data_IF_220470435014
#
_entry.id   IF_220470435014
#
_cell.length_a   1.000
_cell.length_b   1.000
_cell.length_c   1.000
_cell.angle_alpha   90.00
_cell.angle_beta   90.00
_cell.angle_gamma   90.00
#
_symmetry.space_group_name_H-M   'P 1'
#
loop_
_entity.id
_entity.type
_entity.pdbx_description
1 polymer ?
#
# COMPACT_ATOMS: atom_id res chain seq x y z
N UNK A 1 -66.61 -6.58 10.58
CA UNK A 1 -65.88 -6.34 8.75
C UNK A 1 -65.46 -7.27 8.28
N UNK A 2 -65.53 -8.63 9.28
CA UNK A 2 -65.22 -9.89 8.75
C UNK A 2 -63.82 -10.13 7.13
N UNK A 3 -63.13 -9.44 7.40
CA UNK A 3 -61.38 -9.36 7.30
C UNK A 3 -60.67 -10.24 8.18
N UNK A 4 -59.47 -10.80 7.32
CA UNK A 4 -58.33 -11.04 8.40
C UNK A 4 -56.94 -10.61 8.15
N UNK A 5 -56.45 -10.40 9.20
CA UNK A 5 -55.25 -9.41 8.28
C UNK A 5 -54.20 -9.97 7.07
N UNK A 6 -54.28 -11.12 7.18
CA UNK A 6 -53.98 -12.04 5.98
C UNK A 6 -54.23 -11.58 4.46
N UNK A 7 -55.67 -11.02 4.81
CA UNK A 7 -56.77 -10.72 3.51
C UNK A 7 -56.61 -9.56 3.51
N UNK A 8 -56.22 -8.53 4.28
CA UNK A 8 -55.98 -7.53 4.16
C UNK A 8 -54.88 -6.74 3.62
N UNK A 9 -53.34 -7.96 3.75
CA UNK A 9 -52.13 -7.89 3.69
C UNK A 9 -52.44 -8.72 1.69
N UNK A 10 -52.63 -9.25 1.64
CA UNK A 10 -52.99 -9.71 0.29
C UNK A 10 -53.26 -8.84 -0.63
N UNK A 11 -54.77 -7.68 -0.25
CA UNK A 11 -55.33 -7.11 -1.46
C UNK A 11 -54.34 -5.93 -1.43
N UNK A 12 -53.61 -5.07 -0.09
CA UNK A 12 -52.44 -4.03 -0.45
C UNK A 12 -51.59 -4.27 -1.16
N UNK A 13 -50.85 -5.58 -1.27
CA UNK A 13 -49.62 -5.80 -1.70
C UNK A 13 -50.02 -6.08 -3.41
N UNK A 14 -51.67 -6.33 -3.41
CA UNK A 14 -51.95 -6.64 -4.97
C UNK A 14 -52.45 -5.08 -5.02
N UNK A 15 -52.69 -4.08 -4.62
CA UNK A 15 -52.97 -2.58 -4.98
C UNK A 15 -51.50 -2.02 -5.45
N UNK A 16 -50.63 -2.22 -4.16
CA UNK A 16 -49.14 -1.45 -4.45
C UNK A 16 -48.14 -2.37 -5.20
N UNK A 17 -47.87 -3.18 -4.67
CA UNK A 17 -46.58 -4.09 -5.41
C UNK A 17 -46.99 -4.69 -6.42
N UNK A 18 -47.67 -5.53 -6.70
CA UNK A 18 -48.19 -6.35 -6.84
C UNK A 18 -47.64 -8.14 -6.24
N UNK A 19 -48.62 -8.51 -6.57
CA UNK A 19 -48.45 -10.53 -6.32
C UNK A 19 -48.84 -11.05 -7.45
N UNK A 20 -47.33 -11.94 -7.05
CA UNK A 20 -46.95 -13.11 -8.20
C UNK A 20 -48.24 -13.91 -8.46
N UNK A 21 -48.83 -14.28 -9.49
CA UNK A 21 -50.13 -15.00 -9.96
C UNK A 21 -49.40 -16.54 -10.22
N UNK A 22 -48.47 -16.65 -11.33
CA UNK A 22 -47.82 -18.05 -11.44
C UNK A 22 -46.21 -17.19 -12.49
N UNK A 23 -46.14 -18.75 -12.69
CA UNK A 23 -44.85 -18.50 -13.38
C UNK A 23 -44.77 -19.62 -14.95
N UNK A 24 -44.59 -18.43 -15.96
CA UNK A 24 -44.41 -19.20 -17.39
C UNK A 24 -42.87 -19.28 -17.65
N UNK A 25 -42.90 -20.24 -18.82
CA UNK A 25 -41.80 -20.80 -19.41
C UNK A 25 -41.44 -20.21 -20.51
N UNK A 26 -40.58 -19.28 -20.55
CA UNK A 26 -40.73 -18.83 -22.33
C UNK A 26 -38.88 -19.68 -22.45
N UNK A 27 -38.83 -20.30 -23.67
CA UNK A 27 -37.73 -21.05 -23.93
C UNK A 27 -36.91 -21.85 -22.86
N UNK A 28 -35.48 -21.27 -22.07
CA UNK A 28 -34.94 -21.87 -21.16
C UNK A 28 -35.02 -21.24 -19.84
N UNK A 29 -35.70 -19.61 -19.86
CA UNK A 29 -36.17 -18.92 -18.44
C UNK A 29 -37.30 -19.24 -17.86
N UNK A 30 -37.65 -18.90 -16.52
CA UNK A 30 -38.87 -18.66 -15.80
C UNK A 30 -39.45 -17.33 -15.80
N UNK A 31 -40.14 -16.72 -16.32
CA UNK A 31 -40.59 -15.70 -15.77
C UNK A 31 -41.67 -15.29 -14.94
N UNK A 32 -41.30 -14.44 -13.98
CA UNK A 32 -43.27 -14.28 -12.80
C UNK A 32 -43.65 -13.60 -13.34
N UNK A 33 -45.04 -13.96 -13.66
CA UNK A 33 -46.32 -13.18 -14.12
C UNK A 33 -47.19 -12.28 -12.54
N UNK A 34 -47.19 -11.17 -12.60
CA UNK A 34 -47.05 -10.21 -11.57
C UNK A 34 -48.41 -9.59 -11.84
N UNK A 35 -49.82 -9.55 -10.97
CA UNK A 35 -51.16 -9.54 -11.06
C UNK A 35 -50.90 -7.78 -10.19
N UNK A 36 -51.06 -6.74 -10.97
CA UNK A 36 -51.28 -5.49 -10.07
C UNK A 36 -52.30 -4.53 -10.32
N UNK A 37 -52.72 -3.94 -9.48
CA UNK A 37 -53.80 -2.78 -9.85
C UNK A 37 -53.31 -1.29 -11.23
N UNK A 38 -53.95 -1.52 -11.98
CA UNK A 38 -53.80 -0.53 -13.38
C UNK A 38 -53.99 0.78 -12.93
N UNK A 39 -52.91 1.61 -13.41
CA UNK A 39 -53.18 3.27 -13.09
C UNK A 39 -52.00 3.64 -11.73
N UNK A 40 -51.22 4.92 -12.42
CA UNK A 40 -50.57 5.69 -11.48
C UNK A 40 -50.89 5.77 -10.12
N UNK A 41 -52.46 6.11 -9.72
CA UNK A 41 -53.01 6.55 -8.38
C UNK A 41 -52.47 5.66 -7.34
N UNK A 42 -51.59 4.44 -7.27
CA UNK A 42 -51.32 3.75 -6.12
C UNK A 42 -50.22 3.73 -5.42
N UNK A 43 -49.29 5.55 -6.00
CA UNK A 43 -47.95 6.18 -5.98
C UNK A 43 -48.52 7.05 -4.78
N UNK A 44 -49.37 7.95 -4.98
CA UNK A 44 -50.14 8.96 -4.36
C UNK A 44 -50.43 8.53 -3.15
N UNK A 45 -50.09 9.28 -1.84
CA UNK A 45 -50.25 8.82 -0.55
C UNK A 45 -51.31 9.62 -0.32
N UNK A 46 -52.33 10.50 -0.71
CA UNK A 46 -52.96 11.50 -0.79
C UNK A 46 -54.29 9.94 -1.33
N UNK A 47 -54.02 9.19 -1.80
CA UNK A 47 -55.29 8.23 -2.62
C UNK A 47 -55.22 7.04 -2.29
N UNK A 48 -54.24 6.45 -1.27
CA UNK A 48 -53.63 5.12 -0.88
C UNK A 48 -54.86 5.06 0.76
N UNK A 49 -55.57 6.27 0.94
CA UNK A 49 -56.04 5.87 2.07
C UNK A 49 -57.91 5.83 1.47
N UNK A 50 -58.01 6.08 0.34
CA UNK A 50 -59.39 5.78 -0.07
C UNK A 50 -59.62 4.26 -1.27
N UNK A 51 -58.07 3.71 -0.50
CA UNK A 51 -58.47 2.30 -1.12
C UNK A 51 -59.54 1.26 -0.82
N UNK A 52 -60.47 0.57 -1.68
CA UNK A 52 -61.47 0.46 -1.11
C UNK A 52 -60.70 -1.37 -1.07
N UNK A 53 -60.83 -2.44 -0.07
CA UNK A 53 -60.76 -3.75 0.23
C UNK A 53 -61.71 -4.33 0.26
N UNK A 54 -62.17 -5.55 -0.30
CA UNK A 54 -63.56 -6.51 -0.28
C UNK A 54 -63.38 -7.11 0.98
N UNK A 55 -64.60 -7.08 2.23
CA UNK A 55 -64.94 -8.20 2.60
C UNK A 55 -64.92 -9.50 2.17
N UNK A 56 -65.19 -10.49 3.15
CA UNK A 56 -65.57 -11.57 3.12
C UNK A 56 -67.26 -12.03 2.28
N UNK A 57 -67.95 -11.04 2.53
CA UNK A 57 -69.40 -10.89 2.10
C UNK A 57 -69.27 -10.43 0.78
N UNK A 58 -68.22 -9.58 0.13
CA UNK A 58 -68.43 -8.68 -1.00
C UNK A 58 -68.65 -7.53 -0.61
N UNK A 59 -68.39 -6.96 0.47
CA UNK A 59 -68.50 -5.25 1.17
C UNK A 59 -67.57 -4.99 0.47
N UNK A 60 -67.67 -3.46 0.00
CA UNK A 60 -66.82 -2.54 -0.02
C UNK A 60 -66.25 -1.47 1.23
N UNK A 61 -65.05 -1.80 1.83
CA UNK A 61 -64.66 -1.10 2.85
C UNK A 61 -63.62 -0.39 2.64
N UNK A 62 -62.92 0.78 2.86
CA UNK A 62 -62.46 1.46 2.72
C UNK A 62 -61.58 1.90 3.63
N UNK A 63 -60.22 2.21 2.99
CA UNK A 63 -59.02 1.76 4.08
C UNK A 63 -58.65 2.57 5.21
N UNK A 64 -59.12 4.00 5.00
CA UNK A 64 -59.31 4.72 6.19
C UNK A 64 -60.36 3.97 7.55
N UNK A 65 -61.46 2.74 7.21
CA UNK A 65 -62.30 2.21 7.97
C UNK A 65 -60.79 0.83 8.98
N UNK A 66 -60.26 0.75 8.34
CA UNK A 66 -59.47 -0.31 9.15
C UNK A 66 -58.26 0.40 9.47
N UNK A 67 -57.33 1.23 9.38
CA UNK A 67 -56.07 1.98 9.35
C UNK A 67 -55.51 3.63 9.57
N UNK A 68 -54.63 3.37 9.37
CA UNK A 68 -54.63 4.92 9.77
C UNK A 68 -52.79 4.73 8.35
N UNK A 69 -52.79 6.25 7.52
CA UNK A 69 -52.30 6.25 6.63
C UNK A 69 -51.49 7.11 7.19
N UNK A 70 -50.17 7.25 7.68
CA UNK A 70 -49.13 8.16 7.45
C UNK A 70 -48.06 8.39 6.84
N UNK A 71 -47.36 9.43 6.45
CA UNK A 71 -46.52 9.44 5.28
C UNK A 71 -45.17 9.69 6.68
N UNK A 72 -44.12 9.11 6.76
CA UNK A 72 -42.83 9.67 7.62
C UNK A 72 -41.82 9.19 6.72
N UNK A 73 -41.08 10.25 6.89
CA UNK A 73 -39.36 10.07 6.45
C UNK A 73 -38.76 9.04 7.07
N UNK A 74 -38.32 8.48 6.40
CA UNK A 74 -37.51 6.78 6.61
C UNK A 74 -36.40 6.51 5.63
N UNK A 75 -35.41 6.19 6.32
CA UNK A 75 -34.17 5.99 5.96
C UNK A 75 -34.48 4.33 5.01
N UNK A 76 -34.35 4.21 3.39
CA UNK A 76 -34.28 3.24 2.79
C UNK A 76 -33.48 2.38 3.13
N UNK A 77 -32.24 2.84 3.34
CA UNK A 77 -31.31 1.97 3.51
C UNK A 77 -30.30 2.06 5.00
N UNK A 78 -30.21 1.23 5.51
CA UNK A 78 -29.55 1.17 6.80
C UNK A 78 -28.14 0.26 6.48
N UNK A 79 -26.85 1.24 6.23
CA UNK A 79 -25.29 0.82 6.06
C UNK A 79 -24.99 0.54 7.56
N UNK A 80 -24.26 -1.05 7.62
CA UNK A 80 -23.80 -0.78 8.66
C UNK A 80 -22.64 -1.60 8.73
N UNK A 81 -21.21 -1.11 9.40
CA UNK A 81 -20.02 -1.53 9.27
C UNK A 81 -19.91 -1.75 10.65
N UNK A 82 -19.35 -3.85 10.40
CA UNK A 82 -19.02 -4.56 11.75
C UNK A 82 -20.14 -4.12 12.74
N UNK A 83 -20.95 -4.06 12.12
CA UNK A 83 -22.37 -4.01 13.31
C UNK A 83 -22.88 -3.00 13.73
N UNK A 84 -22.24 -1.75 13.38
CA UNK A 84 -22.70 -0.47 14.40
C UNK A 84 -23.06 -0.17 12.74
N UNK A 85 -24.38 0.72 12.45
CA UNK A 85 -25.02 1.73 12.14
C UNK A 85 -23.81 3.05 11.41
N UNK A 86 -23.47 2.84 10.03
CA UNK A 86 -22.52 3.65 9.69
C UNK A 86 -22.95 4.75 8.18
N UNK A 87 -22.39 5.53 8.01
CA UNK A 87 -22.39 6.82 7.50
C UNK A 87 -21.14 6.91 6.74
N UNK A 88 -21.37 6.44 5.31
CA UNK A 88 -19.96 6.94 4.75
C UNK A 88 -20.08 7.63 3.93
N UNK A 89 -18.90 8.90 4.09
CA UNK A 89 -18.78 10.19 3.53
C UNK A 89 -17.77 9.76 2.64
N UNK A 90 -17.74 10.28 1.40
CA UNK A 90 -16.70 9.95 0.29
C UNK A 90 -16.78 11.24 -0.33
N UNK A 91 -15.34 11.63 -1.10
CA UNK A 91 -15.29 13.01 -2.14
C UNK A 91 -14.28 12.88 -2.46
N UNK A 92 -14.05 13.23 -4.12
CA UNK A 92 -13.19 12.96 -4.67
C UNK A 92 -11.95 14.23 -4.76
N UNK A 93 -10.83 13.74 -4.69
CA UNK A 93 -9.68 14.46 -5.01
C UNK A 93 -9.21 15.34 -6.05
N UNK A 94 -8.30 16.43 -6.08
CA UNK A 94 -8.31 16.83 -7.45
C UNK A 94 -6.83 16.36 -8.11
N UNK A 95 -6.44 16.17 -9.53
CA UNK A 95 -5.79 15.12 -10.05
C UNK A 95 -4.53 15.03 -9.34
N UNK A 96 -3.56 16.74 -8.79
CA UNK A 96 -2.28 16.92 -7.89
C UNK A 96 -2.00 16.09 -7.06
N UNK A 97 -2.90 15.60 -6.14
CA UNK A 97 -2.93 15.53 -5.04
C UNK A 97 -3.11 13.73 -4.48
N UNK A 98 -2.48 13.15 -3.69
CA UNK A 98 -2.62 12.00 -3.45
C UNK A 98 -3.25 11.76 -2.27
N UNK A 99 -4.31 10.37 -2.52
CA UNK A 99 -5.50 10.09 -1.42
C UNK A 99 -4.42 9.83 -0.02
N UNK A 100 -3.81 9.06 0.31
CA UNK A 100 -2.68 9.29 1.19
C UNK A 100 -2.56 10.69 2.02
N UNK A 101 -2.09 12.01 1.25
CA UNK A 101 -2.07 13.04 2.08
C UNK A 101 -3.17 13.89 2.00
N UNK A 102 -3.80 13.80 1.60
CA UNK A 102 -5.69 14.25 1.85
C UNK A 102 -5.98 13.98 2.92
N UNK A 103 -5.81 12.38 2.87
CA UNK A 103 -6.70 12.16 4.35
C UNK A 103 -6.19 11.90 5.61
N UNK A 104 -4.65 12.00 5.45
CA UNK A 104 -3.71 12.36 6.88
C UNK A 104 -4.37 14.28 7.04
N UNK A 105 -4.12 14.80 6.33
CA UNK A 105 -4.55 16.73 6.58
C UNK A 105 -5.85 16.40 7.39
N UNK A 106 -6.80 15.62 6.41
CA UNK A 106 -8.23 15.79 7.10
C UNK A 106 -8.30 15.14 8.27
N UNK A 107 -7.78 13.83 8.37
CA UNK A 107 -7.74 13.55 9.86
C UNK A 107 -7.19 15.02 10.92
N UNK A 108 -6.25 15.14 10.74
CA UNK A 108 -5.62 16.33 11.36
C UNK A 108 -6.46 17.50 11.80
N UNK A 109 -7.50 17.92 10.64
CA UNK A 109 -8.03 18.85 11.16
C UNK A 109 -9.80 18.70 11.73
N UNK A 110 -9.94 16.83 11.17
CA UNK A 110 -10.64 16.43 11.99
C UNK A 110 -10.69 16.26 13.34
N UNK A 111 -9.67 15.67 14.05
CA UNK A 111 -9.19 15.62 15.14
C UNK A 111 -9.89 16.39 16.80
N UNK A 112 -10.01 17.92 16.45
CA UNK A 112 -10.89 18.65 17.04
C UNK A 112 -12.36 18.16 17.21
N UNK A 113 -13.17 17.57 16.43
CA UNK A 113 -14.39 16.86 16.18
C UNK A 113 -14.31 15.85 16.59
N UNK A 114 -13.49 14.76 16.54
CA UNK A 114 -13.32 13.70 16.98
C UNK A 114 -13.26 13.51 18.56
N UNK A 115 -12.61 14.79 19.10
CA UNK A 115 -12.71 14.33 20.65
C UNK A 115 -13.88 15.01 21.09
N UNK A 116 -14.80 15.71 20.70
CA UNK A 116 -16.01 16.05 20.77
C UNK A 116 -16.81 15.46 20.85
N UNK A 117 -16.98 14.36 20.26
CA UNK A 117 -17.59 13.52 20.13
C UNK A 117 -18.15 12.44 21.47
N UNK A 118 -19.85 12.33 21.41
CA UNK A 118 -19.79 11.59 22.65
C UNK A 118 -19.39 9.94 22.56
N UNK A 119 -19.48 9.37 23.65
CA UNK A 119 -19.04 8.13 24.18
C UNK A 119 -19.85 6.82 23.09
N UNK A 120 -19.26 6.31 22.17
CA UNK A 120 -20.11 5.26 21.56
C UNK A 120 -20.09 5.72 19.84
N UNK A 121 -19.59 7.27 19.49
CA UNK A 121 -19.39 7.12 18.28
C UNK A 121 -17.77 7.47 18.14
N UNK A 122 -17.74 6.71 16.84
CA UNK A 122 -16.05 7.12 15.95
C UNK A 122 -16.00 6.98 14.54
N UNK A 123 -15.20 8.02 14.33
CA UNK A 123 -15.12 8.45 12.98
C UNK A 123 -13.19 7.51 12.79
N UNK A 124 -13.40 6.93 11.37
CA UNK A 124 -12.55 6.21 11.15
C UNK A 124 -12.33 6.54 9.70
N UNK A 125 -11.00 6.92 9.64
CA UNK A 125 -10.33 6.90 8.07
C UNK A 125 -10.78 4.92 7.26
N UNK A 126 -11.40 5.60 5.94
CA UNK A 126 -11.14 4.09 5.30
C UNK A 126 -10.86 4.29 3.98
N UNK A 127 -11.22 2.61 3.11
CA UNK A 127 -10.67 3.46 1.54
C UNK A 127 -8.96 2.52 1.74
N UNK A 128 -8.23 3.62 1.22
CA UNK A 128 -7.16 3.38 -0.02
C UNK A 128 -6.00 3.12 1.44
N UNK A 129 -5.85 4.10 2.57
CA UNK A 129 -5.22 4.23 3.32
C UNK A 129 -5.38 3.28 4.33
N UNK A 130 -7.00 2.80 4.48
CA UNK A 130 -6.74 1.81 5.66
C UNK A 130 -6.40 -0.02 5.00
N UNK A 131 -6.22 -0.01 3.46
CA UNK A 131 -5.55 -1.12 3.04
C UNK A 131 -4.27 -0.64 3.18
N UNK A 132 -3.62 0.34 2.61
CA UNK A 132 -1.96 -0.05 2.80
C UNK A 132 -1.50 0.48 4.49
N UNK A 133 -2.25 0.90 4.95
CA UNK A 133 -1.94 0.89 6.45
C UNK A 133 -2.19 -0.83 7.07
N UNK A 134 -3.33 -1.77 6.40
CA UNK A 134 -3.43 -3.02 6.85
C UNK A 134 -2.06 -3.62 6.20
N UNK A 135 -1.86 -3.48 5.27
CA UNK A 135 -0.46 -4.22 4.01
C UNK A 135 0.64 -4.00 4.54
N UNK A 136 0.93 -2.82 5.16
CA UNK A 136 2.18 -1.98 5.95
C UNK A 136 1.99 -3.06 7.05
N UNK A 137 1.08 -3.35 7.96
CA UNK A 137 1.25 -4.07 9.09
C UNK A 137 1.43 -5.53 9.20
N UNK A 138 0.65 -5.77 8.21
CA UNK A 138 1.06 -7.34 8.06
C UNK A 138 2.68 -7.65 7.32
N UNK A 139 3.37 -6.47 6.69
CA UNK A 139 4.33 -7.19 6.47
C UNK A 139 6.03 -6.41 7.65
N UNK A 140 5.61 -5.50 8.53
CA UNK A 140 6.09 -5.22 9.82
C UNK A 140 6.72 -6.46 10.89
N UNK A 141 5.98 -7.95 10.25
CA UNK A 141 6.72 -8.41 11.30
C UNK A 141 7.63 -9.75 10.28
N UNK A 142 7.53 -9.50 9.29
CA UNK A 142 8.21 -9.53 8.09
C UNK A 142 9.95 -8.99 8.10
N UNK A 143 9.66 -8.02 8.10
CA UNK A 143 11.29 -7.20 7.88
C UNK A 143 12.02 -7.54 8.61
N UNK A 144 11.98 -8.12 10.22
CA UNK A 144 13.46 -8.09 10.71
C UNK A 144 13.71 -10.05 10.60
N UNK A 145 12.53 -10.56 9.74
CA UNK A 145 13.12 -12.02 9.72
C UNK A 145 13.74 -11.63 8.15
N UNK A 146 13.15 -11.18 7.43
CA UNK A 146 14.13 -10.73 6.03
C UNK A 146 15.66 -10.36 6.11
N UNK A 147 15.34 -9.53 7.43
CA UNK A 147 17.06 -8.56 7.24
C UNK A 147 17.55 -10.13 8.36
N UNK A 148 17.29 -10.64 9.31
CA UNK A 148 17.63 -11.76 10.07
C UNK A 148 18.22 -12.46 8.68
N UNK A 149 17.47 -13.13 8.07
CA UNK A 149 17.68 -14.36 7.24
C UNK A 149 19.33 -13.86 6.15
N UNK A 150 18.76 -12.16 5.47
CA UNK A 150 19.86 -11.91 4.53
C UNK A 150 21.07 -11.86 5.41
N UNK A 151 21.43 -11.15 6.70
CA UNK A 151 22.61 -11.40 7.54
C UNK A 151 22.82 -12.26 8.12
N UNK A 152 22.40 -13.59 7.63
CA UNK A 152 22.86 -15.10 8.19
C UNK A 152 23.68 -15.53 6.31
N UNK A 153 22.75 -15.26 5.69
CA UNK A 153 23.73 -15.44 4.48
C UNK A 153 24.84 -14.82 3.92
N UNK A 154 24.78 -13.49 4.62
CA UNK A 154 26.39 -12.58 4.22
C UNK A 154 27.13 -13.10 5.47
N UNK A 155 26.79 -13.19 6.51
CA UNK A 155 28.43 -13.76 7.53
C UNK A 155 28.25 -14.98 6.79
N UNK A 156 28.10 -16.05 6.27
CA UNK A 156 28.02 -17.36 5.95
C UNK A 156 29.26 -17.03 4.89
N UNK A 157 29.24 -16.22 3.97
CA UNK A 157 29.73 -15.65 2.77
C UNK A 157 30.74 -15.46 3.11
N UNK A 158 31.13 -13.90 3.95
CA UNK A 158 32.17 -13.47 4.37
C UNK A 158 33.28 -13.84 5.32
N UNK A 159 32.28 -14.59 5.95
CA UNK A 159 32.88 -15.15 7.14
C UNK A 159 33.70 -14.18 8.30
N UNK A 160 33.02 -12.72 8.15
CA UNK A 160 33.81 -11.77 8.78
C UNK A 160 32.63 -11.01 9.51
N UNK A 161 32.39 -10.35 10.67
CA UNK A 161 31.38 -9.50 11.26
C UNK A 161 31.46 -7.93 10.99
N UNK A 162 33.03 -7.65 10.87
CA UNK A 162 32.93 -6.47 10.52
C UNK A 162 32.72 -6.30 9.10
N UNK A 163 32.95 -7.17 7.78
CA UNK A 163 32.53 -7.17 6.49
C UNK A 163 31.11 -7.46 6.52
N UNK A 164 30.65 -8.11 7.17
CA UNK A 164 28.80 -8.40 7.26
C UNK A 164 28.34 -7.23 7.50
N UNK A 165 28.63 -6.32 8.33
CA UNK A 165 28.01 -4.71 8.91
C UNK A 165 28.57 -3.83 7.94
N UNK A 166 29.50 -4.03 6.90
CA UNK A 166 29.74 -3.32 6.19
C UNK A 166 29.03 -3.67 5.01
N UNK A 167 29.09 -4.19 4.58
CA UNK A 167 27.82 -4.84 3.16
C UNK A 167 26.28 -4.36 3.79
N UNK A 168 26.02 -4.63 4.44
CA UNK A 168 24.36 -4.15 5.31
C UNK A 168 24.27 -2.71 5.48
N UNK A 169 25.98 -1.92 5.61
CA UNK A 169 25.65 -0.66 5.66
C UNK A 169 25.39 0.58 4.26
N UNK A 170 25.89 -0.44 3.42
CA UNK A 170 25.57 -0.01 1.63
C UNK A 170 24.11 -0.10 1.63
N UNK A 171 23.14 -0.78 2.51
CA UNK A 171 21.74 -0.43 1.63
C UNK A 171 20.88 0.17 1.85
N UNK A 172 21.33 1.21 3.35
CA UNK A 172 20.51 2.62 3.42
C UNK A 172 21.30 3.32 2.18
N UNK A 173 22.18 3.47 2.12
CA UNK A 173 23.03 4.41 1.26
C UNK A 173 22.26 4.75 -0.34
N UNK A 174 22.10 3.25 -0.86
CA UNK A 174 21.03 3.66 -2.09
C UNK A 174 19.93 4.53 -1.51
N UNK A 175 19.24 4.79 -0.43
CA UNK A 175 18.34 6.20 -0.61
C UNK A 175 18.60 7.49 -0.97
N UNK A 176 19.88 7.65 -0.77
CA UNK A 176 20.68 9.08 -1.54
C UNK A 176 20.70 8.80 -2.81
N UNK A 177 20.31 7.73 -3.53
CA UNK A 177 19.97 7.92 -5.12
C UNK A 177 18.71 8.26 -5.09
N UNK A 178 17.62 7.43 -4.48
CA UNK A 178 16.16 7.16 -4.71
C UNK A 178 15.54 8.76 -4.31
N UNK A 179 15.87 8.87 -3.43
CA UNK A 179 15.12 10.37 -2.97
C UNK A 179 15.09 11.61 -3.38
N UNK A 180 16.77 12.11 -4.35
CA UNK A 180 16.34 13.29 -5.10
C UNK A 180 15.84 12.51 -6.42
N UNK A 181 15.42 11.42 -6.58
CA UNK A 181 15.20 10.75 -7.38
C UNK A 181 14.03 11.34 -8.21
N UNK A 182 13.06 10.24 -6.94
CA UNK A 182 11.93 10.48 -6.52
C UNK A 182 11.08 11.87 -6.34
N UNK A 183 11.72 12.74 -5.85
CA UNK A 183 11.29 13.94 -5.93
C UNK A 183 11.75 14.97 -7.16
N UNK A 184 12.60 14.71 -7.95
CA UNK A 184 12.88 15.38 -9.10
C UNK A 184 11.46 14.96 -10.19
N UNK A 185 11.24 13.73 -10.34
CA UNK A 185 10.42 13.38 -11.13
C UNK A 185 8.52 12.99 -10.53
N UNK A 186 8.55 13.73 -9.11
CA UNK A 186 7.49 13.66 -8.79
C UNK A 186 6.73 12.66 -8.63
N UNK A 187 7.31 11.89 -7.82
CA UNK A 187 6.96 10.04 -7.53
C UNK A 187 6.23 9.76 -6.64
N UNK A 188 5.14 9.56 -6.46
CA UNK A 188 4.74 9.23 -4.47
C UNK A 188 5.71 7.91 -3.86
N UNK A 189 5.60 7.82 -2.96
CA UNK A 189 6.18 7.28 -2.38
C UNK A 189 5.32 6.13 -1.55
N UNK A 190 5.08 4.87 -2.54
CA UNK A 190 3.76 3.88 -1.97
C UNK A 190 4.64 2.29 -2.21
N UNK A 191 3.91 1.63 -2.05
CA UNK A 191 3.91 0.12 -1.24
C UNK A 191 5.38 -0.37 -2.86
N UNK A 192 5.40 -0.13 -3.96
CA UNK A 192 5.99 0.24 -5.25
C UNK A 192 7.46 0.12 -5.01
N UNK A 193 7.36 1.62 -4.76
CA UNK A 193 8.55 2.29 -4.22
C UNK A 193 9.62 1.20 -3.48
N UNK A 194 8.51 0.63 -2.17
CA UNK A 194 9.36 -0.34 -0.85
C UNK A 194 9.88 -1.65 -1.42
N UNK A 195 9.16 -1.88 -2.57
CA UNK A 195 9.61 -3.20 -2.95
C UNK A 195 10.72 -3.09 -3.82
N UNK A 196 11.32 -1.94 -4.91
CA UNK A 196 12.12 -1.16 -5.19
C UNK A 196 12.69 -1.30 -4.51
N UNK A 197 13.01 -0.41 -3.21
CA UNK A 197 14.07 0.10 -2.37
C UNK A 197 14.68 -1.05 -1.75
N UNK A 198 13.82 -2.46 -1.33
CA UNK A 198 14.34 -4.21 -1.33
C UNK A 198 15.37 -4.68 -2.07
N UNK A 199 14.69 -4.43 -3.34
CA UNK A 199 15.33 -5.29 -4.26
C UNK A 199 16.48 -4.15 -4.65
N UNK A 200 16.67 -2.79 -4.61
CA UNK A 200 17.55 -2.26 -4.86
C UNK A 200 18.84 -2.05 -3.81
N UNK A 201 18.43 -2.67 -2.28
CA UNK A 201 19.04 -2.92 -1.38
C UNK A 201 20.09 -4.41 -1.37
N UNK A 202 19.36 -5.52 -1.87
CA UNK A 202 20.34 -6.53 -2.79
C UNK A 202 20.95 -6.17 -3.56
N UNK A 203 20.91 -5.48 -4.56
CA UNK A 203 21.78 -5.38 -5.55
C UNK A 203 23.00 -4.37 -4.75
N UNK A 204 22.91 -3.38 -4.18
CA UNK A 204 23.98 -2.50 -3.45
C UNK A 204 24.88 -3.62 -3.12
N UNK A 205 23.74 -4.64 -1.96
CA UNK A 205 24.91 -5.53 -0.65
C UNK A 205 25.40 -6.47 -1.93
N UNK A 206 25.19 -7.00 -3.18
CA UNK A 206 25.70 -7.94 -4.28
C UNK A 206 26.93 -7.24 -4.61
N UNK A 207 26.97 -5.90 -4.63
CA UNK A 207 28.12 -5.31 -5.54
C UNK A 207 29.26 -4.91 -4.44
N UNK A 208 28.84 -4.76 -3.31
CA UNK A 208 29.83 -4.79 -1.76
C UNK A 208 30.26 -5.95 -1.70
N UNK A 209 29.87 -7.02 -1.72
CA UNK A 209 30.18 -8.19 -1.19
C UNK A 209 31.19 -9.05 -2.08
N UNK A 210 31.39 -8.37 -3.46
CA UNK A 210 31.86 -8.69 -4.67
C UNK A 210 33.09 -7.91 -4.39
N UNK A 211 33.00 -6.80 -4.04
CA UNK A 211 34.44 -5.65 -3.92
C UNK A 211 35.48 -6.53 -2.88
N UNK A 212 34.61 -6.56 -1.71
CA UNK A 212 35.66 -7.16 -0.21
C UNK A 212 35.82 -8.11 -0.67
N UNK A 213 35.12 -9.58 -0.99
CA UNK A 213 35.75 -10.55 -1.81
C UNK A 213 37.21 -10.55 -2.93
N UNK A 214 37.01 -9.55 -3.74
CA UNK A 214 38.04 -9.40 -4.50
C UNK A 214 39.36 -8.61 -4.14
N UNK A 215 39.06 -7.66 -2.69
CA UNK A 215 39.74 -6.98 -1.55
C UNK A 215 40.45 -8.03 -0.86
N UNK A 216 39.62 -9.48 -0.55
CA UNK A 216 40.32 -10.67 0.30
C UNK A 216 41.18 -11.10 -0.88
N UNK A 217 40.55 -11.36 -1.82
CA UNK A 217 41.58 -12.18 -3.15
C UNK A 217 43.24 -11.57 -3.51
N UNK A 218 42.79 -9.84 -3.19
CA UNK A 218 44.19 -9.33 -3.54
C UNK A 218 45.32 -9.47 -2.75
N UNK A 219 44.41 -9.75 -1.37
CA UNK A 219 45.34 -9.65 -0.46
C UNK A 219 46.06 -11.23 -0.09
N UNK A 220 45.56 -12.04 -0.34
CA UNK A 220 45.90 -13.51 -0.80
C UNK A 220 47.10 -13.89 -1.74
N UNK A 221 46.59 -12.79 -2.71
CA UNK A 221 47.89 -12.81 -3.78
C UNK A 221 49.22 -12.30 -3.48
N UNK A 222 48.87 -11.22 -1.71
CA UNK A 222 50.50 -10.83 -1.54
C UNK A 222 50.68 -9.34 -1.87
N UNK A 223 50.02 -8.69 -2.64
CA UNK A 223 49.25 -6.90 -2.17
C UNK A 223 49.05 -6.60 -1.22
N UNK A 224 50.08 -5.42 -0.76
CA UNK A 224 50.05 -4.86 0.46
C UNK A 224 48.57 -3.98 0.39
N UNK A 225 48.04 -3.66 1.73
CA UNK A 225 46.60 -3.86 1.86
C UNK A 225 45.70 -2.82 1.19
N UNK A 226 46.97 -1.03 1.08
CA UNK A 226 46.01 -0.26 0.08
C UNK A 226 46.03 -0.56 -0.86
N UNK A 227 47.28 -0.80 -1.86
CA UNK A 227 47.36 -1.45 -3.10
C UNK A 227 46.30 -2.06 -3.25
N UNK A 228 45.69 -3.58 -2.78
CA UNK A 228 44.89 -4.43 -3.41
C UNK A 228 43.17 -3.94 -3.16
N UNK A 229 43.12 -2.35 -2.16
CA UNK A 229 41.90 -1.87 -2.22
C UNK A 229 42.17 -1.27 -3.48
N UNK A 230 42.86 -0.97 -4.10
CA UNK A 230 42.85 0.24 -5.20
C UNK A 230 42.94 -0.62 -6.27
N UNK A 231 43.25 -1.62 -6.49
CA UNK A 231 43.44 -2.88 -7.48
C UNK A 231 41.99 -3.32 -7.85
N UNK A 232 41.26 -3.60 -6.59
CA UNK A 232 39.91 -4.26 -6.49
C UNK A 232 38.97 -2.96 -7.22
N UNK A 233 39.21 -2.41 -6.73
CA UNK A 233 38.00 -1.27 -6.72
C UNK A 233 38.20 -1.04 -8.49
N UNK A 234 39.66 -0.65 -9.21
CA UNK A 234 40.02 -0.42 -10.46
C UNK A 234 39.39 -1.77 -11.16
N UNK A 235 39.69 -2.82 -10.95
CA UNK A 235 39.14 -4.03 -11.78
C UNK A 235 37.29 -4.24 -11.13
N UNK A 236 36.86 -3.87 -10.65
CA UNK A 236 35.41 -3.98 -10.26
C UNK A 236 34.49 -2.69 -10.64
N UNK A 237 35.30 -1.65 -11.15
CA UNK A 237 34.77 -0.64 -11.59
C UNK A 237 33.42 -0.33 -13.37
N UNK A 238 34.91 -1.30 -13.90
CA UNK A 238 34.37 -1.95 -15.09
C UNK A 238 32.90 -2.70 -15.01
N UNK A 239 32.67 -3.52 -14.14
CA UNK A 239 31.77 -4.32 -14.37
C UNK A 239 30.53 -4.22 -13.24
N UNK A 240 30.74 -3.39 -12.52
CA UNK A 240 29.84 -2.97 -11.78
C UNK A 240 29.19 -1.89 -12.59
N UNK A 241 29.78 -0.66 -13.47
CA UNK A 241 28.87 0.07 -14.20
C UNK A 241 28.60 -0.37 -15.20
N UNK A 242 28.79 -1.40 -15.81
CA UNK A 242 27.73 -2.14 -16.65
C UNK A 242 26.64 -2.83 -16.14
N UNK A 243 26.80 -3.49 -14.88
CA UNK A 243 25.18 -3.49 -14.35
C UNK A 243 24.65 -2.66 -13.94
N UNK A 244 25.00 -1.89 -13.73
CA UNK A 244 23.95 -0.31 -13.34
C UNK A 244 23.49 0.09 -14.26
N UNK A 245 24.01 0.38 -15.66
CA UNK A 245 23.94 0.45 -16.89
C UNK A 245 22.70 -0.28 -17.67
N UNK A 246 23.12 -1.61 -17.71
CA UNK A 246 22.24 -2.80 -18.17
C UNK A 246 20.88 -2.83 -17.57
N UNK A 247 20.91 -2.28 -15.59
CA UNK A 247 19.79 -2.33 -14.88
C UNK A 247 18.70 -0.98 -15.42
N UNK A 248 19.56 0.18 -15.39
CA UNK A 248 19.37 1.43 -15.84
C UNK A 248 18.25 1.48 -17.06
N UNK A 249 18.85 0.95 -17.88
CA UNK A 249 18.28 0.39 -19.54
C UNK A 249 17.12 -0.05 -19.38
N UNK A 250 17.29 -1.53 -18.74
CA UNK A 250 15.78 -2.07 -18.44
C UNK A 250 14.66 -1.99 -17.66
N UNK A 251 15.41 -0.67 -17.12
CA UNK A 251 13.75 0.38 -16.34
C UNK A 251 12.57 1.28 -16.98
N UNK A 252 13.77 1.64 -17.98
CA UNK A 252 13.43 3.30 -18.64
C UNK A 252 11.94 2.41 -19.31
N UNK A 253 11.88 2.06 -20.07
CA UNK A 253 10.61 0.69 -20.31
C UNK A 253 9.21 1.49 -19.75
N UNK A 254 9.87 0.37 -18.35
CA UNK A 254 8.84 0.12 -17.06
C UNK A 254 8.14 1.84 -16.05
N UNK A 255 9.08 3.27 -16.68
CA UNK A 255 8.57 4.22 -15.93
C UNK A 255 7.54 4.71 -16.81
N UNK A 256 7.23 4.37 -18.14
CA UNK A 256 5.79 4.61 -18.63
C UNK A 256 4.92 3.75 -18.07
N UNK A 257 4.77 2.65 -17.06
CA UNK A 257 3.76 1.96 -16.54
C UNK A 257 2.97 3.41 -15.75
N UNK A 258 1.86 3.24 -15.58
CA UNK A 258 0.89 3.90 -14.59
C UNK A 258 0.96 3.21 -13.01
N UNK A 259 1.26 1.78 -12.73
CA UNK A 259 1.49 0.89 -12.01
C UNK A 259 3.03 1.21 -11.69
N UNK A 260 4.01 0.38 -12.32
CA UNK A 260 5.61 -0.05 -12.15
C UNK A 260 6.04 1.54 -12.18
N UNK A 261 5.91 2.31 -12.92
CA UNK A 261 6.49 3.82 -13.13
C UNK A 261 7.52 3.89 -11.24
N UNK A 262 6.91 4.11 -10.15
CA UNK A 262 7.27 4.74 -9.54
C UNK A 262 8.62 3.30 -8.80
N UNK A 263 8.16 2.42 -8.95
CA UNK A 263 9.73 1.29 -8.89
C UNK A 263 10.56 1.37 -10.05
N UNK A 264 10.31 1.44 -11.03
CA UNK A 264 11.14 2.01 -12.43
C UNK A 264 12.40 3.10 -11.54
N UNK A 265 11.69 4.46 -11.16
CA UNK A 265 12.58 5.65 -10.99
C UNK A 265 12.91 4.86 -9.67
N UNK A 266 12.80 4.29 -8.77
CA UNK A 266 13.52 3.97 -7.79
C UNK A 266 14.78 3.43 -8.06
N UNK A 267 14.60 2.23 -9.03
CA UNK A 267 15.37 1.12 -9.31
C UNK A 267 16.52 2.55 -9.89
N UNK A 268 16.11 2.98 -11.38
CA UNK A 268 16.87 3.76 -11.64
C UNK A 268 17.63 4.88 -11.24
N UNK A 269 17.10 5.57 -9.98
CA UNK A 269 18.07 6.62 -9.56
C UNK A 269 19.11 5.89 -8.27
N UNK A 270 18.23 4.80 -7.64
CA UNK A 270 18.67 4.24 -6.98
C UNK A 270 20.01 3.40 -7.03
N UNK A 271 20.19 2.90 -8.15
CA UNK A 271 21.37 1.88 -9.07
C UNK A 271 22.13 2.52 -9.19
N UNK A 272 21.92 4.22 -9.86
CA UNK A 272 22.85 5.21 -10.10
C UNK A 272 23.71 6.00 -9.21
N UNK A 273 22.24 6.19 -8.28
CA UNK A 273 23.46 6.73 -6.92
C UNK A 273 24.15 5.81 -5.91
N UNK A 274 23.79 4.80 -6.06
CA UNK A 274 24.32 3.43 -4.78
C UNK A 274 25.51 3.25 -5.53
N UNK A 275 25.38 3.20 -7.37
CA UNK A 275 26.86 2.78 -7.80
C UNK A 275 27.69 3.74 -7.53
N UNK A 276 27.14 4.69 -7.86
CA UNK A 276 28.23 5.54 -7.49
C UNK A 276 28.85 6.09 -6.10
N UNK A 277 28.02 6.07 -5.29
CA UNK A 277 28.48 6.19 -3.84
C UNK A 277 29.16 5.32 -3.47
N UNK A 278 28.87 3.56 -4.18
CA UNK A 278 29.54 2.41 -3.39
C UNK A 278 30.92 2.47 -4.47
N UNK A 279 31.27 3.05 -4.98
CA UNK A 279 32.18 3.09 -5.95
C UNK A 279 33.48 4.24 -5.01
N UNK A 280 32.83 5.15 -4.72
CA UNK A 280 33.71 6.62 -3.90
C UNK A 280 33.86 5.82 -2.32
N UNK A 281 33.14 5.71 -1.67
CA UNK A 281 32.55 5.37 -0.26
C UNK A 281 33.00 4.02 0.12
N UNK A 282 32.38 3.16 -0.64
CA UNK A 282 33.21 2.17 -0.14
C UNK A 282 34.65 1.45 0.19
N UNK A 283 35.61 2.24 -0.69
CA UNK A 283 36.95 2.10 -0.72
C UNK A 283 37.77 2.55 0.06
N UNK A 284 36.96 3.64 0.48
CA UNK A 284 37.20 4.62 1.62
C UNK A 284 36.85 4.13 3.19
N UNK A 285 35.46 3.69 2.93
CA UNK A 285 35.07 2.72 4.24
C UNK A 285 36.27 1.86 4.87
N UNK A 286 36.40 0.78 4.04
CA UNK A 286 36.80 -0.37 4.35
C UNK A 286 38.77 -0.01 4.92
N UNK A 287 38.80 1.32 3.81
CA UNK A 287 40.38 2.05 4.37
C UNK A 287 40.35 2.28 6.24
N UNK A 288 39.30 3.25 5.96
CA UNK A 288 39.18 3.36 7.45
C UNK A 288 38.59 2.48 8.45
N UNK A 289 37.93 1.33 8.08
CA UNK A 289 37.82 0.02 9.32
C UNK A 289 38.40 -0.59 9.27
N UNK A 290 39.71 -1.17 8.42
CA UNK A 290 40.95 -2.04 8.56
C UNK A 290 42.26 -1.01 9.09
N UNK A 291 42.12 0.37 9.32
CA UNK A 291 43.08 0.94 9.65
C UNK A 291 44.05 1.39 8.46
N UNK A 292 44.08 1.06 6.69
CA UNK A 292 45.22 0.97 6.46
C UNK A 292 45.57 2.27 6.04
N UNK A 293 47.22 1.72 6.65
CA UNK A 293 48.52 3.25 6.42
C UNK A 293 48.85 3.39 4.53
N UNK A 294 48.28 4.83 4.52
CA UNK A 294 49.04 4.91 2.55
C UNK A 294 50.20 4.87 3.03
N UNK A 295 50.53 4.20 1.79
CA UNK A 295 52.14 4.10 0.84
C UNK A 295 52.69 5.54 1.36
N UNK A 296 53.69 5.78 2.18
CA UNK A 296 54.47 7.17 2.14
C UNK A 296 54.32 7.53 3.79
N UNK A 297 53.63 7.61 4.60
CA UNK A 297 53.29 7.88 5.86
C UNK A 297 54.32 7.69 7.03
N UNK A 298 56.05 8.00 6.62
CA UNK A 298 56.85 8.00 7.84
C UNK A 298 56.27 9.54 8.68
N UNK A 299 55.37 8.88 9.46
CA UNK A 299 55.13 9.05 11.15
C UNK A 299 56.74 8.36 11.91
N UNK A 300 57.73 9.88 11.93
CA UNK A 300 58.49 9.07 13.00
C UNK A 300 58.12 8.18 13.81
N UNK A 301 58.35 6.96 14.56
CA UNK A 301 58.34 6.82 15.67
C UNK A 301 59.51 6.74 16.24
N UNK A 302 59.62 7.93 17.17
CA UNK A 302 60.94 7.83 18.09
C UNK A 302 60.67 6.85 18.78
N UNK A 303 61.64 6.16 18.49
CA UNK A 303 62.61 4.88 19.96
C UNK A 303 62.45 5.65 21.08
N UNK A 304 62.31 4.97 22.13
CA UNK A 304 62.37 5.51 23.59
C UNK A 304 63.70 5.19 23.68
N UNK A 305 64.59 6.04 23.59
CA UNK A 305 65.56 5.20 24.51
C UNK A 305 66.05 4.50 25.68
N UNK A 306 66.42 3.25 24.90
CA UNK A 306 67.20 2.70 26.71
C UNK A 306 67.90 3.23 27.01
N UNK A 307 68.01 4.68 28.02
CA UNK A 307 69.05 4.66 29.55
C UNK A 307 68.68 5.52 30.45
N UNK A 308 68.80 5.01 31.09
CA UNK A 308 69.30 4.43 32.52
C UNK A 308 68.58 3.55 33.13
#
# INVERSE_FOLDING_TARGET
>A
VGLTSSDVARQLQFLLSGVPVTTVREDIRAVQVVGRAAGETRLDPAKIADFTLVGAAGQRIPLSQIGDVQVKMEDPVLRRRDRTPTITVRGDIADSLEPPDVSTALNKALQPIIATLPAGYRIELAGSIEESGKATQAMAPLFPIMIAITLLIIILQVRSLSAMIMVFLTAPLGLIGVVPTLLLFSQPFGINALVGLIALSGILMRNTLILIGQIHHNEQEGLAPFDAVVEATVQRARPVLLTAMAAILAFIPLTHSVFWGTLAYTLIGGTLGGTLITLVFLPAMYAIWFRIRLPGSKTAVVKPALSE
#
